data_IF_445115291237
#
_entry.id   IF_445115291237
#
_cell.length_a   1.000
_cell.length_b   1.000
_cell.length_c   1.000
_cell.angle_alpha   90.00
_cell.angle_beta   90.00
_cell.angle_gamma   90.00
#
_symmetry.space_group_name_H-M   'P 1'
#
loop_
_entity.id
_entity.type
_entity.pdbx_description
1 polymer ?
#
# COMPACT_ATOMS: atom_id res chain seq x y z
N UNK A 1 18.90 -35.36 13.03
CA UNK A 1 19.07 -33.93 13.11
C UNK A 1 19.34 -34.07 14.84
N UNK A 2 20.18 -33.53 15.21
CA UNK A 2 20.45 -33.34 16.89
C UNK A 2 19.53 -32.51 17.71
N UNK A 3 19.03 -32.73 18.85
CA UNK A 3 17.83 -32.05 19.14
C UNK A 3 18.24 -30.29 19.35
N UNK A 4 19.58 -29.66 19.26
CA UNK A 4 20.39 -28.65 18.95
C UNK A 4 19.08 -27.79 17.86
N UNK A 5 19.21 -28.25 16.96
CA UNK A 5 18.90 -27.33 15.35
C UNK A 5 17.43 -27.49 15.53
N UNK A 6 16.58 -28.73 16.11
CA UNK A 6 15.12 -28.38 16.03
C UNK A 6 14.81 -27.28 17.18
N UNK A 7 15.54 -27.30 18.23
CA UNK A 7 15.22 -26.53 19.28
C UNK A 7 15.63 -24.69 18.57
N UNK A 8 16.54 -24.58 18.07
CA UNK A 8 17.23 -23.04 17.28
C UNK A 8 15.78 -22.71 16.30
N UNK A 9 15.20 -23.72 15.36
CA UNK A 9 14.21 -23.65 14.64
C UNK A 9 12.51 -23.03 15.51
N UNK A 10 12.63 -24.33 16.44
CA UNK A 10 11.52 -23.62 17.37
C UNK A 10 11.96 -22.43 17.65
N UNK A 11 12.94 -21.69 18.45
CA UNK A 11 12.88 -20.22 18.94
C UNK A 11 12.78 -19.39 17.97
N UNK A 12 13.38 -19.66 16.10
CA UNK A 12 13.17 -18.53 15.36
C UNK A 12 11.90 -18.41 15.25
N UNK A 13 11.09 -19.46 14.84
CA UNK A 13 9.50 -19.86 14.44
C UNK A 13 9.07 -18.94 14.89
N UNK A 14 8.91 -19.41 16.92
CA UNK A 14 8.15 -18.72 17.83
C UNK A 14 8.47 -16.87 17.92
N UNK A 15 9.83 -16.68 17.61
CA UNK A 15 10.33 -15.16 17.56
C UNK A 15 10.13 -14.68 16.42
N UNK A 16 9.79 -15.43 15.08
CA UNK A 16 8.91 -14.63 13.95
C UNK A 16 7.39 -14.30 13.97
N UNK A 17 6.52 -15.61 14.63
CA UNK A 17 5.33 -15.71 15.01
C UNK A 17 5.08 -13.94 16.20
N UNK A 18 6.47 -13.84 16.90
CA UNK A 18 6.03 -12.62 18.53
C UNK A 18 6.16 -11.46 16.96
N UNK A 19 7.32 -11.72 15.96
CA UNK A 19 6.87 -10.17 15.73
C UNK A 19 5.59 -9.77 14.95
N UNK A 20 4.92 -10.65 14.72
CA UNK A 20 3.65 -10.16 14.26
C UNK A 20 3.01 -9.25 15.44
N UNK A 21 3.43 -8.20 15.23
CA UNK A 21 2.58 -6.94 15.98
C UNK A 21 1.11 -6.88 15.52
N UNK A 22 0.61 -6.97 16.85
CA UNK A 22 -1.21 -7.31 16.77
C UNK A 22 -1.17 -5.72 16.81
N UNK A 23 -1.36 -5.02 15.17
CA UNK A 23 -1.70 -3.52 14.78
C UNK A 23 -2.93 -3.73 15.43
N UNK A 24 -3.29 -3.35 16.42
CA UNK A 24 -4.97 -2.23 17.46
C UNK A 24 -5.16 -1.24 16.25
N UNK A 25 -5.62 -1.69 15.22
CA UNK A 25 -6.47 -0.94 14.66
C UNK A 25 -7.37 0.37 15.63
N UNK A 26 -6.66 1.53 15.44
CA UNK A 26 -6.74 2.48 15.91
C UNK A 26 -8.13 2.75 15.24
N UNK A 27 -9.40 3.04 15.93
CA UNK A 27 -10.61 3.13 15.62
C UNK A 27 -10.90 4.39 15.03
N UNK A 28 -9.83 5.17 14.35
CA UNK A 28 -9.80 5.92 12.99
C UNK A 28 -11.02 6.08 12.20
N UNK A 29 -11.64 6.94 12.08
CA UNK A 29 -12.27 7.71 10.90
C UNK A 29 -11.84 6.96 10.13
N UNK A 30 -12.19 5.85 8.96
CA UNK A 30 -11.60 5.51 7.43
C UNK A 30 -11.56 6.89 6.27
N UNK A 31 -10.87 7.15 5.59
CA UNK A 31 -10.76 8.22 4.51
C UNK A 31 -11.83 8.24 3.75
N UNK A 32 -12.80 9.16 3.64
CA UNK A 32 -13.71 9.45 2.62
C UNK A 32 -13.35 9.32 1.32
N UNK A 33 -12.24 10.12 1.06
CA UNK A 33 -11.87 9.94 -0.53
C UNK A 33 -10.23 9.87 -0.02
N UNK A 34 -9.49 8.99 -0.65
CA UNK A 34 -8.49 8.61 -0.59
C UNK A 34 -7.61 8.49 -2.53
N UNK A 35 -6.95 9.74 -2.73
CA UNK A 35 -6.34 9.70 -3.61
C UNK A 35 -4.46 9.37 -3.28
N UNK A 36 -4.50 8.84 -4.30
CA UNK A 36 -3.00 7.17 -4.78
C UNK A 36 -2.10 8.24 -5.58
N UNK A 37 -1.20 8.61 -5.25
CA UNK A 37 -0.16 9.34 -6.28
C UNK A 37 1.11 8.12 -6.41
N UNK A 38 1.07 7.57 -7.74
CA UNK A 38 2.27 6.75 -7.98
C UNK A 38 4.08 7.22 -8.14
N UNK A 39 4.53 7.36 -7.82
CA UNK A 39 6.02 8.10 -7.70
C UNK A 39 5.93 9.36 -7.82
N UNK A 40 4.72 10.40 -6.68
CA UNK A 40 4.74 11.61 -6.57
C UNK A 40 6.01 12.59 -6.50
N UNK A 41 6.34 13.42 -6.77
CA UNK A 41 7.33 14.20 -6.91
C UNK A 41 7.01 14.78 -5.38
N UNK A 42 8.37 15.56 -4.71
CA UNK A 42 8.45 15.74 -3.36
C UNK A 42 7.18 16.85 -3.21
N UNK A 43 6.98 17.74 -4.06
CA UNK A 43 6.26 18.98 -4.17
C UNK A 43 5.04 19.12 -4.45
N UNK A 44 4.73 18.06 -4.79
CA UNK A 44 3.48 17.46 -4.90
C UNK A 44 2.30 17.75 -3.99
N UNK A 45 1.49 19.00 -4.33
CA UNK A 45 0.06 19.62 -3.50
C UNK A 45 -0.75 18.69 -4.31
N UNK A 46 -1.82 18.06 -3.49
CA UNK A 46 -2.90 17.72 -3.75
C UNK A 46 -4.24 18.28 -2.92
N UNK A 47 -5.28 19.00 -3.44
CA UNK A 47 -6.52 19.81 -2.68
C UNK A 47 -7.63 19.29 -2.53
N UNK A 48 -8.77 18.96 -2.12
CA UNK A 48 -10.28 19.22 -3.04
C UNK A 48 -10.87 19.96 -2.61
N UNK A 49 -11.59 20.66 -3.32
CA UNK A 49 -12.67 21.74 -2.81
C UNK A 49 -14.09 21.94 -3.46
N UNK A 50 -15.04 22.64 -3.17
CA UNK A 50 -16.52 22.43 -3.68
C UNK A 50 -16.83 23.74 -2.99
N UNK A 51 -17.09 24.51 -4.19
CA UNK A 51 -17.31 26.06 -4.22
C UNK A 51 -15.96 26.72 -3.58
N UNK A 52 -15.92 27.50 -2.63
CA UNK A 52 -14.74 28.61 -2.00
C UNK A 52 -14.22 27.69 -1.52
N UNK A 53 -14.65 26.54 -0.71
CA UNK A 53 -13.81 25.54 -0.22
C UNK A 53 -12.80 24.50 -0.53
N UNK A 54 -11.26 25.07 0.10
CA UNK A 54 -10.82 24.29 -0.40
C UNK A 54 -9.85 23.43 0.54
N UNK A 55 -10.04 21.83 1.05
CA UNK A 55 -9.37 21.32 2.10
C UNK A 55 -8.04 20.76 1.85
N UNK A 56 -7.15 20.83 2.63
CA UNK A 56 -5.59 19.84 2.00
C UNK A 56 -5.61 18.67 2.59
N UNK A 57 -5.19 18.05 2.25
CA UNK A 57 -4.69 16.48 2.60
C UNK A 57 -4.07 16.03 3.73
N UNK A 58 -4.39 15.16 3.78
CA UNK A 58 -3.89 14.52 5.29
C UNK A 58 -2.80 13.22 4.62
N UNK A 59 -1.33 13.66 4.34
CA UNK A 59 -0.52 13.04 3.04
C UNK A 59 0.39 12.10 4.23
N UNK A 60 0.32 10.69 3.51
CA UNK A 60 0.81 9.51 4.17
C UNK A 60 1.99 9.11 2.76
N UNK A 61 3.19 9.31 3.33
CA UNK A 61 4.57 8.56 2.14
C UNK A 61 4.50 7.65 2.19
N UNK A 62 4.61 6.68 1.57
CA UNK A 62 4.65 5.28 1.13
C UNK A 62 5.85 4.98 0.08
N UNK A 63 6.78 4.08 0.11
CA UNK A 63 7.63 4.10 -0.53
C UNK A 63 8.17 4.04 -1.72
N UNK A 64 6.78 3.52 -2.29
CA UNK A 64 6.46 3.78 -4.25
C UNK A 64 5.50 4.90 -4.75
N UNK A 65 4.47 4.99 -3.46
CA UNK A 65 3.92 5.74 -3.80
C UNK A 65 3.11 7.20 -2.47
N UNK A 66 2.43 8.29 -3.21
CA UNK A 66 2.13 9.07 -1.80
C UNK A 66 0.30 8.71 -1.82
N UNK A 67 -0.10 8.79 -0.43
CA UNK A 67 -1.11 8.58 0.08
C UNK A 67 -2.07 10.35 0.14
N UNK A 68 -3.00 10.77 -0.23
CA UNK A 68 -3.53 12.01 0.11
C UNK A 68 -4.80 11.35 0.67
N UNK A 69 -5.27 11.45 1.91
CA UNK A 69 -6.51 11.34 2.34
C UNK A 69 -7.27 12.17 2.87
N UNK A 70 -8.80 12.56 2.45
CA UNK A 70 -9.46 13.29 3.67
C UNK A 70 -10.63 12.68 3.94
N UNK A 71 -11.09 13.64 4.99
CA UNK A 71 -11.82 12.48 5.99
C UNK A 71 -13.11 13.30 5.81
N UNK A 72 -13.97 12.67 6.01
CA UNK A 72 -15.75 13.38 6.12
C UNK A 72 -15.98 14.77 6.96
N UNK A 73 -15.47 14.33 7.94
CA UNK A 73 -15.26 15.61 9.23
C UNK A 73 -15.01 16.64 8.46
N UNK A 74 -14.03 16.66 7.74
CA UNK A 74 -13.76 17.55 6.87
C UNK A 74 -14.42 18.23 5.14
N UNK A 75 -14.85 17.34 4.74
CA UNK A 75 -15.67 17.16 3.57
C UNK A 75 -17.37 17.83 4.17
N UNK A 76 -17.41 18.66 3.64
CA UNK A 76 -19.21 19.45 3.83
C UNK A 76 -19.81 18.46 2.65
N UNK A 77 -20.92 17.52 3.42
CA UNK A 77 -21.80 17.28 1.78
C UNK A 77 -22.41 18.84 0.65
N UNK A 78 -21.10 18.37 0.02
CA UNK A 78 -21.56 18.93 -1.53
C UNK A 78 -22.02 17.75 -2.46
N UNK A 79 -22.19 18.45 -3.76
CA UNK A 79 -22.51 17.69 -4.69
C UNK A 79 -21.23 17.57 -5.80
N UNK A 80 -20.89 18.13 -5.61
CA UNK A 80 -19.44 18.24 -6.86
C UNK A 80 -18.10 18.87 -5.72
N UNK A 81 -17.18 18.06 -6.63
CA UNK A 81 -15.82 18.06 -5.82
C UNK A 81 -15.23 18.30 -7.03
N UNK A 82 -14.12 18.87 -6.52
CA UNK A 82 -12.98 19.66 -7.86
C UNK A 82 -11.67 19.13 -6.90
N UNK A 83 -10.70 18.39 -7.17
CA UNK A 83 -9.49 17.98 -7.42
C UNK A 83 -8.35 18.68 -7.92
N UNK A 84 -7.90 19.89 -7.27
CA UNK A 84 -6.90 20.31 -7.24
C UNK A 84 -5.04 19.62 -6.76
N UNK A 85 -4.68 19.53 -8.23
CA UNK A 85 -3.24 19.11 -8.17
C UNK A 85 -2.52 20.41 -8.55
N UNK A 86 -1.57 20.28 -7.46
CA UNK A 86 -0.32 21.75 -7.72
C UNK A 86 1.02 20.95 -7.70
N UNK A 87 1.94 21.12 -8.62
CA UNK A 87 3.27 21.50 -8.33
C UNK A 87 4.00 22.32 -8.70
N UNK A 88 5.43 22.57 -8.41
CA UNK A 88 6.21 24.16 -8.56
C UNK A 88 6.38 24.66 -10.11
N UNK A 89 5.25 23.37 -10.93
CA UNK A 89 5.82 23.67 -12.82
C UNK A 89 4.40 23.70 -13.02
N UNK A 90 3.72 22.93 -12.96
CA UNK A 90 2.41 23.14 -13.20
C UNK A 90 1.16 22.96 -11.96
N UNK A 91 -0.07 23.03 -12.07
CA UNK A 91 -1.77 23.18 -11.75
C UNK A 91 -2.66 22.77 -13.12
N UNK A 92 -3.26 21.66 -12.03
CA UNK A 92 -4.48 21.53 -12.70
C UNK A 92 -5.96 21.05 -12.11
N UNK A 93 -6.71 20.83 -12.58
CA UNK A 93 -8.41 20.84 -11.82
C UNK A 93 -8.82 19.49 -12.22
N UNK A 94 -9.18 18.63 -12.01
CA UNK A 94 -9.89 17.70 -11.67
C UNK A 94 -11.37 17.50 -11.43
N UNK A 95 -12.28 17.40 -11.88
CA UNK A 95 -13.67 17.23 -11.72
C UNK A 95 -14.38 15.78 -11.12
N UNK A 96 -14.76 15.57 -9.62
CA UNK A 96 -15.37 14.18 -9.72
C UNK A 96 -16.54 14.05 -9.74
N UNK A 97 -16.82 13.45 -10.96
CA UNK A 97 -18.25 13.25 -12.00
C UNK A 97 -18.94 12.25 -10.83
N UNK A 98 -18.08 11.27 -9.72
CA UNK A 98 -19.37 10.51 -9.28
C UNK A 98 -19.71 10.78 -7.89
N UNK A 99 -21.18 10.46 -7.42
CA UNK A 99 -21.29 10.01 -6.26
C UNK A 99 -20.44 9.93 -5.62
N UNK A 100 -20.27 10.37 -4.13
CA UNK A 100 -18.96 9.47 -3.29
C UNK A 100 -19.85 8.90 -2.43
N UNK A 101 -19.68 7.64 -1.81
CA UNK A 101 -20.05 6.87 -1.05
C UNK A 101 -19.55 7.39 0.11
N UNK A 102 -19.74 7.12 1.38
CA UNK A 102 -19.44 7.77 2.78
C UNK A 102 -18.03 7.68 3.03
N UNK A 103 -17.73 6.63 2.74
CA UNK A 103 -16.12 6.21 3.00
C UNK A 103 -15.39 5.21 1.96
N UNK A 104 -13.84 5.07 1.97
CA UNK A 104 -13.57 4.38 1.33
C UNK A 104 -13.66 4.87 -0.32
N UNK A 105 -13.76 6.22 -0.93
CA UNK A 105 -13.60 6.24 -2.04
C UNK A 105 -12.05 6.17 -2.25
N UNK A 106 -11.27 5.33 -3.50
CA UNK A 106 -10.29 5.42 -3.65
C UNK A 106 -10.12 5.43 -4.90
N UNK A 107 -9.10 6.28 -5.10
CA UNK A 107 -8.55 6.97 -6.97
C UNK A 107 -7.31 6.95 -6.94
N UNK A 108 -6.87 6.49 -8.03
CA UNK A 108 -5.32 6.67 -8.29
C UNK A 108 -5.29 7.90 -9.62
N UNK A 109 -4.33 8.64 -9.26
CA UNK A 109 -4.27 9.77 -9.56
C UNK A 109 -3.00 9.45 -10.97
N UNK A 110 -2.91 9.75 -12.36
CA UNK A 110 -2.01 9.86 -13.15
C UNK A 110 -1.52 11.25 -13.25
N UNK A 111 -0.16 11.38 -13.06
CA UNK A 111 0.39 12.84 -13.25
C UNK A 111 0.46 13.17 -14.67
N UNK A 112 0.51 12.36 -15.42
CA UNK A 112 1.41 12.10 -16.65
C UNK A 112 -0.11 12.38 -17.84
N UNK A 113 -1.23 11.73 -17.59
CA UNK A 113 -2.29 11.67 -18.52
C UNK A 113 -3.40 12.83 -17.60
N UNK A 114 -3.05 13.64 -16.58
CA UNK A 114 -3.42 14.15 -15.80
C UNK A 114 -4.94 13.50 -15.85
N UNK A 115 -5.35 12.50 -15.13
CA UNK A 115 -6.19 11.60 -15.31
C UNK A 115 -6.72 11.19 -14.09
N UNK A 116 -7.99 11.05 -13.12
CA UNK A 116 -8.11 10.30 -11.78
C UNK A 116 -8.85 9.23 -12.36
N UNK A 117 -8.47 7.87 -11.71
CA UNK A 117 -9.03 6.59 -12.17
C UNK A 117 -9.72 5.69 -11.26
N UNK A 118 -10.77 5.53 -10.87
CA UNK A 118 -11.35 4.92 -9.02
C UNK A 118 -10.47 3.94 -9.19
N UNK A 119 -10.40 3.67 -7.88
CA UNK A 119 -9.30 2.41 -7.36
C UNK A 119 -7.99 2.40 -7.06
N UNK A 120 -7.54 1.13 -7.02
CA UNK A 120 -6.41 1.30 -6.76
C UNK A 120 -5.15 0.40 -8.38
N UNK A 121 -3.98 0.96 -8.75
CA UNK A 121 -3.70 -0.01 -9.44
C UNK A 121 -3.27 -1.07 -9.99
N UNK A 122 -4.27 -2.04 -10.61
CA UNK A 122 -3.61 -3.47 -10.89
C UNK A 122 -2.04 -3.98 -10.56
N UNK A 123 -1.36 -3.11 -11.85
CA UNK A 123 -0.10 -3.06 -11.73
C UNK A 123 0.59 -3.04 -10.25
N UNK A 124 0.44 -2.36 -9.30
CA UNK A 124 0.68 -2.23 -7.61
C UNK A 124 0.50 -3.44 -7.18
N UNK A 125 -0.61 -3.75 -6.99
CA UNK A 125 -1.36 -5.49 -6.21
C UNK A 125 -0.55 -6.79 -6.97
N UNK A 126 0.03 -6.67 -8.46
CA UNK A 126 0.52 -7.40 -9.19
C UNK A 126 2.24 -7.69 -8.35
N UNK A 127 2.85 -6.48 -8.27
CA UNK A 127 4.72 -6.58 -7.91
C UNK A 127 4.34 -6.49 -6.41
N UNK A 128 3.42 -5.95 -5.37
CA UNK A 128 3.38 -6.48 -3.91
C UNK A 128 3.31 -7.96 -4.06
N UNK A 129 2.19 -8.89 -4.84
CA UNK A 129 2.56 -10.12 -4.63
C UNK A 129 3.91 -10.94 -5.06
N UNK A 130 4.00 -10.70 -6.45
CA UNK A 130 4.94 -11.29 -6.94
C UNK A 130 6.37 -10.56 -5.75
N UNK A 131 6.61 -9.75 -4.86
CA UNK A 131 7.69 -9.63 -4.01
C UNK A 131 7.35 -10.43 -3.24
N UNK A 132 6.01 -10.95 -2.27
CA UNK A 132 6.14 -11.63 -1.67
C UNK A 132 6.50 -13.11 -1.66
N UNK A 133 6.13 -13.55 -2.47
CA UNK A 133 6.18 -14.79 -3.62
C UNK A 133 7.95 -15.02 -3.55
N UNK A 134 8.37 -14.15 -4.39
CA UNK A 134 10.05 -13.96 -3.98
C UNK A 134 10.78 -14.07 -2.71
N UNK A 135 10.44 -13.22 -1.38
CA UNK A 135 10.69 -13.41 -0.47
C UNK A 135 10.69 -14.43 0.14
N UNK A 136 9.00 -15.11 0.10
CA UNK A 136 9.02 -16.35 0.90
C UNK A 136 9.71 -17.66 0.57
N UNK A 137 9.79 -17.62 -1.07
CA UNK A 137 10.76 -18.58 -1.76
C UNK A 137 12.37 -18.48 -1.41
N UNK A 138 12.69 -17.12 -1.21
CA UNK A 138 14.21 -17.11 -0.74
C UNK A 138 14.54 -17.59 0.21
N UNK A 139 13.51 -17.34 1.43
CA UNK A 139 13.60 -17.66 2.65
C UNK A 139 13.39 -19.14 2.95
N UNK A 140 12.61 -19.54 2.06
CA UNK A 140 12.65 -21.04 1.88
C UNK A 140 13.88 -22.00 1.76
N UNK A 141 14.25 -21.78 0.30
CA UNK A 141 15.55 -21.71 -0.24
C UNK A 141 17.09 -21.43 0.81
N UNK A 142 16.86 -20.27 1.92
CA UNK A 142 18.08 -20.39 2.97
C UNK A 142 17.61 -21.47 3.94
N UNK A 143 16.61 -22.03 4.30
CA UNK A 143 16.47 -22.95 5.33
C UNK A 143 16.69 -23.85 4.85
N UNK A 144 16.33 -24.88 3.89
CA UNK A 144 16.35 -25.74 3.16
C UNK A 144 17.93 -26.15 2.75
N UNK A 145 18.75 -24.77 2.31
CA UNK A 145 20.16 -24.56 2.49
C UNK A 145 21.04 -25.29 3.54
N UNK A 146 20.70 -24.41 4.90
CA UNK A 146 20.64 -24.22 6.32
C UNK A 146 20.53 -26.08 6.92
N UNK A 147 19.59 -26.39 7.17
CA UNK A 147 18.95 -27.34 6.89
C UNK A 147 19.88 -28.67 6.37
N UNK A 148 20.44 -28.75 5.75
CA UNK A 148 21.23 -29.72 4.94
C UNK A 148 20.77 -30.41 3.95
N UNK A 149 19.16 -30.24 3.59
CA UNK A 149 18.02 -31.09 2.90
C UNK A 149 19.21 -31.21 1.32
N UNK A 150 20.76 -31.19 1.54
CA UNK A 150 21.54 -31.12 0.18
C UNK A 150 21.23 -32.90 -0.37
N UNK A 151 20.79 -33.14 -1.30
CA UNK A 151 20.38 -34.49 -1.64
C UNK A 151 21.40 -35.39 -1.32
N UNK A 152 20.67 -36.57 -0.49
CA UNK A 152 21.65 -37.53 -1.05
C UNK A 152 20.62 -38.21 -1.90
N UNK A 153 20.90 -38.20 -2.81
CA UNK A 153 20.46 -39.57 -4.07
C UNK A 153 20.27 -40.37 -3.23
N UNK A 154 19.04 -41.10 -2.92
CA UNK A 154 18.96 -42.24 -2.60
C UNK A 154 19.31 -43.12 -4.11
N UNK A 155 19.82 -43.54 -4.24
CA UNK A 155 20.67 -44.53 -5.61
C UNK A 155 19.41 -45.25 -5.42
N UNK A 156 18.61 -45.38 -6.51
CA UNK A 156 17.82 -46.31 -6.42
C UNK A 156 18.26 -47.68 -7.04
N UNK A 157 18.56 -48.72 -5.66
CA UNK A 157 19.43 -49.78 -6.06
C UNK A 157 17.60 -50.66 -6.59
N UNK A 158 17.34 -51.08 -7.72
CA UNK A 158 16.63 -52.13 -8.18
C UNK A 158 17.81 -53.66 -8.20
#
# INVERSE_FOLDING_TARGET
MGGKKRLILIVALSMLIALVSVCYGNSAEPPSILIIVPNAPEDLEVSIGSGNTNMMANIRDKVIEKYYAFYSSELRIAKDYTVRVSTRESSFEIVLEKPLKKYNNIYTLNLADKTLKPGKLLSRSIILVSMRIIMTLAIEAIIFWLFGFRNKSHGLYF
#
